data_IF_115173429132
#
_entry.id   IF_115173429132
#
_cell.length_a   1.000
_cell.length_b   1.000
_cell.length_c   1.000
_cell.angle_alpha   90.00
_cell.angle_beta   90.00
_cell.angle_gamma   90.00
#
_symmetry.space_group_name_H-M   'P 1'
#
loop_
_entity.id
_entity.type
_entity.pdbx_description
1 polymer ?
#
# COMPACT_ATOMS: atom_id res chain seq x y z
N UNK A 1 6.94 -29.72 -21.95
CA UNK A 1 7.71 -28.23 -23.47
C UNK A 1 7.22 -27.17 -21.90
N UNK A 2 8.18 -25.97 -21.29
CA UNK A 2 8.01 -24.77 -20.93
C UNK A 2 8.38 -24.09 -21.58
N UNK A 3 6.72 -23.46 -22.13
CA UNK A 3 6.91 -22.13 -22.91
C UNK A 3 6.58 -21.28 -21.99
N UNK A 4 7.39 -19.74 -22.46
CA UNK A 4 7.71 -18.67 -22.06
C UNK A 4 7.20 -18.08 -20.60
N UNK A 5 8.59 -17.65 -19.83
CA UNK A 5 8.44 -16.62 -18.91
C UNK A 5 7.29 -17.11 -17.88
N UNK A 6 7.40 -17.65 -17.22
CA UNK A 6 6.03 -17.27 -15.97
C UNK A 6 6.35 -16.44 -14.75
N UNK A 7 5.92 -15.22 -15.13
CA UNK A 7 6.43 -14.09 -14.01
C UNK A 7 6.38 -14.41 -12.85
N UNK A 8 7.48 -14.30 -11.66
CA UNK A 8 6.96 -15.33 -10.64
C UNK A 8 6.49 -14.00 -9.41
N UNK A 9 5.21 -14.94 -8.62
CA UNK A 9 4.31 -14.27 -7.99
C UNK A 9 5.75 -13.05 -7.11
N UNK A 10 7.03 -13.66 -6.42
CA UNK A 10 8.11 -13.05 -6.06
C UNK A 10 8.61 -11.71 -6.73
N UNK A 11 8.40 -11.57 -8.23
CA UNK A 11 8.81 -10.31 -8.74
C UNK A 11 7.70 -9.40 -8.88
N UNK A 12 6.42 -9.90 -9.22
CA UNK A 12 5.33 -8.90 -8.95
C UNK A 12 5.18 -8.06 -7.44
N UNK A 13 5.81 -9.21 -6.52
CA UNK A 13 5.23 -8.12 -5.13
C UNK A 13 6.46 -7.58 -4.78
N UNK A 14 7.73 -7.65 -5.55
CA UNK A 14 8.68 -7.01 -5.16
C UNK A 14 8.79 -5.27 -6.09
N UNK A 15 8.05 -5.58 -7.37
CA UNK A 15 7.98 -4.71 -8.36
C UNK A 15 6.65 -2.82 -7.53
N UNK A 16 5.97 -4.49 -6.95
CA UNK A 16 5.00 -3.06 -6.02
C UNK A 16 5.40 -2.47 -4.89
N UNK A 17 6.42 -3.24 -4.08
CA UNK A 17 6.61 -3.14 -3.00
C UNK A 17 7.59 -1.72 -3.16
N UNK A 18 8.75 -1.35 -4.16
CA UNK A 18 9.06 -0.39 -4.71
C UNK A 18 8.77 0.96 -4.93
N UNK A 19 7.16 0.67 -5.06
CA UNK A 19 6.64 2.39 -5.56
C UNK A 19 6.23 2.54 -3.68
N UNK A 20 6.41 3.58 -3.52
CA UNK A 20 6.67 4.74 -2.86
C UNK A 20 5.18 4.62 -1.89
N UNK A 21 4.15 4.27 -2.05
CA UNK A 21 2.70 4.72 -1.93
C UNK A 21 2.13 3.43 -1.70
N UNK A 22 3.27 1.92 -1.76
CA UNK A 22 2.54 0.71 -1.10
C UNK A 22 3.83 0.39 -0.45
N UNK A 23 4.86 0.97 0.32
CA UNK A 23 6.44 0.21 0.94
C UNK A 23 5.49 0.26 2.17
N UNK A 24 4.80 0.87 2.66
CA UNK A 24 4.50 0.30 4.12
C UNK A 24 3.03 -0.24 4.53
N UNK A 25 2.68 -1.13 3.27
CA UNK A 25 1.01 -1.84 2.90
C UNK A 25 1.86 -3.38 3.42
N UNK A 26 1.19 -3.83 4.44
CA UNK A 26 1.04 -5.77 4.44
C UNK A 26 1.65 -6.51 3.23
N UNK A 27 2.53 -6.92 3.23
CA UNK A 27 3.06 -7.67 2.24
C UNK A 27 2.47 -8.90 1.98
N UNK A 28 1.50 -9.34 2.36
CA UNK A 28 0.51 -10.73 2.63
C UNK A 28 -0.70 -9.95 1.69
N UNK A 29 -0.87 -8.88 2.45
CA UNK A 29 -2.59 -8.44 1.59
C UNK A 29 -1.92 -8.24 -0.66
N UNK A 30 -0.41 -7.55 -0.58
CA UNK A 30 -0.44 -7.92 -2.06
C UNK A 30 -0.33 -8.87 -2.39
N UNK A 31 0.31 -9.84 -1.35
CA UNK A 31 0.49 -11.49 -2.13
C UNK A 31 -0.92 -11.72 -2.75
N UNK A 32 -1.70 -11.91 -1.78
CA UNK A 32 -3.30 -12.32 -1.64
C UNK A 32 -3.83 -11.51 -2.99
N UNK A 33 -3.78 -9.91 -3.49
CA UNK A 33 -4.41 -9.14 -4.73
C UNK A 33 -3.51 -9.79 -6.17
N UNK A 34 -2.05 -9.61 -5.65
CA UNK A 34 -1.29 -10.67 -7.07
C UNK A 34 -1.84 -11.48 -7.33
N UNK A 35 -1.83 -12.79 -6.66
CA UNK A 35 -2.10 -13.88 -7.07
C UNK A 35 -3.76 -14.12 -7.47
N UNK A 36 -4.76 -13.05 -6.79
CA UNK A 36 -5.97 -12.79 -7.60
C UNK A 36 -5.83 -12.40 -9.02
N UNK A 37 -5.31 -11.30 -9.10
CA UNK A 37 -5.04 -10.62 -10.63
C UNK A 37 -4.25 -11.28 -11.43
N UNK A 38 -2.97 -12.17 -11.29
CA UNK A 38 -2.33 -13.11 -12.04
C UNK A 38 -2.89 -14.15 -12.31
N UNK A 39 -3.97 -14.56 -11.96
CA UNK A 39 -4.95 -15.86 -12.36
C UNK A 39 -5.94 -15.43 -13.60
N UNK A 40 -5.98 -13.77 -13.54
CA UNK A 40 -6.60 -13.18 -14.77
C UNK A 40 -6.13 -13.94 -16.49
N UNK A 41 -4.82 -14.07 -16.15
CA UNK A 41 -3.91 -14.13 -17.31
C UNK A 41 -4.32 -12.91 -18.15
N UNK A 42 -4.01 -11.87 -17.43
CA UNK A 42 -3.43 -10.57 -18.58
C UNK A 42 -2.08 -10.43 -18.52
N UNK A 43 -1.73 -9.34 -19.56
CA UNK A 43 -0.03 -8.91 -19.71
C UNK A 43 0.53 -9.04 -18.52
N UNK A 44 1.80 -9.00 -18.09
CA UNK A 44 2.27 -8.11 -17.07
C UNK A 44 2.13 -6.92 -16.67
N UNK A 45 2.27 -6.11 -17.99
CA UNK A 45 1.76 -4.34 -17.52
C UNK A 45 0.48 -4.41 -16.94
N UNK A 46 -0.42 -4.96 -17.37
CA UNK A 46 -1.96 -5.00 -17.23
C UNK A 46 -2.30 -5.61 -15.25
N UNK A 47 -1.72 -6.90 -15.60
CA UNK A 47 -2.01 -7.15 -14.03
C UNK A 47 -0.88 -6.27 -12.74
N UNK A 48 -0.02 -5.58 -13.54
CA UNK A 48 1.07 -4.46 -12.13
C UNK A 48 -0.38 -3.32 -12.38
N UNK A 49 -0.83 -2.84 -13.37
CA UNK A 49 -1.92 -1.79 -13.00
C UNK A 49 -2.90 -2.29 -12.44
N UNK A 50 -3.64 -3.10 -12.77
CA UNK A 50 -4.70 -3.81 -11.52
C UNK A 50 -4.53 -3.99 -10.42
N UNK A 51 -3.29 -4.51 -9.92
CA UNK A 51 -2.59 -4.48 -9.05
C UNK A 51 -2.88 -3.25 -7.73
N UNK A 52 -1.92 -1.99 -8.65
CA UNK A 52 -2.24 -1.13 -7.65
C UNK A 52 -3.68 0.13 -7.43
N UNK A 53 -4.26 -0.36 -9.04
CA UNK A 53 -5.76 0.08 -9.12
C UNK A 53 -6.73 -0.35 -7.66
N UNK A 54 -6.65 -1.91 -7.20
CA UNK A 54 -7.21 -2.73 -6.16
C UNK A 54 -6.69 -2.25 -4.33
N UNK A 55 -5.41 -2.22 -4.72
CA UNK A 55 -4.39 -1.66 -3.68
C UNK A 55 -4.71 -0.51 -3.41
N UNK A 56 -4.56 0.56 -4.12
CA UNK A 56 -5.08 2.01 -3.82
C UNK A 56 -6.89 1.78 -3.52
N UNK A 57 -8.23 1.03 -3.86
CA UNK A 57 -9.42 1.13 -3.47
C UNK A 57 -9.33 0.69 -2.22
N UNK A 58 -8.45 -0.20 -1.88
CA UNK A 58 -8.51 -0.96 -0.63
C UNK A 58 -7.89 -0.27 0.51
N UNK A 59 -6.88 0.53 0.51
CA UNK A 59 -6.35 1.07 1.28
C UNK A 59 -5.35 2.55 0.88
N UNK A 60 -4.86 2.34 -0.59
CA UNK A 60 -4.63 3.86 -0.86
C UNK A 60 -5.18 5.45 -0.74
N UNK A 61 -6.61 4.79 -1.06
CA UNK A 61 -7.79 6.04 -1.35
C UNK A 61 -7.85 6.62 0.37
N UNK A 62 -7.52 5.79 1.48
CA UNK A 62 -7.52 6.69 2.89
C UNK A 62 -6.03 6.94 3.25
N UNK A 63 -5.30 6.93 2.42
CA UNK A 63 -3.85 7.09 2.96
C UNK A 63 -3.07 8.57 1.85
N UNK A 64 -3.87 9.21 1.41
CA UNK A 64 -3.59 9.72 0.08
C UNK A 64 -2.57 10.86 0.21
N UNK A 65 -1.21 9.89 0.18
CA UNK A 65 0.02 11.21 0.16
C UNK A 65 0.21 11.64 1.58
N UNK A 66 -0.77 12.09 2.22
CA UNK A 66 -0.87 13.20 3.46
C UNK A 66 -0.57 11.99 4.88
N UNK A 67 0.94 11.20 4.79
CA UNK A 67 1.25 11.06 5.66
C UNK A 67 1.76 12.11 6.52
N UNK A 68 1.03 12.49 7.93
CA UNK A 68 1.42 13.69 8.74
C UNK A 68 1.63 13.20 10.21
N UNK A 69 2.03 11.65 10.00
CA UNK A 69 1.87 11.15 11.13
C UNK A 69 2.90 11.70 11.94
N UNK A 70 4.26 12.35 11.58
CA UNK A 70 4.87 12.84 12.17
C UNK A 70 4.44 14.47 12.99
N UNK A 71 3.29 14.65 12.50
CA UNK A 71 2.78 16.34 12.65
C UNK A 71 1.70 15.97 13.76
N UNK A 72 0.55 14.90 13.26
CA UNK A 72 -0.04 14.39 14.92
C UNK A 72 1.04 13.86 15.89
N UNK A 73 1.73 12.92 15.98
CA UNK A 73 2.82 12.58 16.78
C UNK A 73 3.01 13.89 17.51
N UNK A 74 3.62 14.91 17.19
CA UNK A 74 3.75 16.28 17.86
C UNK A 74 2.59 16.77 18.30
N UNK A 75 1.81 16.71 18.12
CA UNK A 75 0.46 17.37 18.46
C UNK A 75 -0.20 16.71 19.64
N UNK A 76 -0.02 15.45 19.61
CA UNK A 76 -0.28 14.34 20.87
C UNK A 76 0.62 14.60 21.74
N UNK A 77 1.70 15.08 21.39
CA UNK A 77 2.74 14.90 22.42
C UNK A 77 2.55 16.32 23.27
N UNK A 78 2.59 17.43 22.32
CA UNK A 78 2.56 18.77 22.90
C UNK A 78 1.42 19.18 24.47
N UNK A 79 0.28 17.84 23.69
CA UNK A 79 -1.10 18.37 24.38
C UNK A 79 -0.94 16.94 25.82
N UNK A 80 -0.34 15.90 25.58
CA UNK A 80 -0.11 15.24 26.82
C UNK A 80 0.82 16.22 27.59
N UNK A 81 2.21 17.01 27.30
CA UNK A 81 3.08 17.74 27.98
C UNK A 81 2.00 18.81 28.57
N UNK A 82 1.56 19.57 28.14
CA UNK A 82 0.54 20.96 28.40
C UNK A 82 -0.26 20.42 29.43
N UNK A 83 -0.65 19.78 29.04
CA UNK A 83 -2.56 19.14 29.84
C UNK A 83 -3.33 19.64 29.30
N UNK A 84 -3.77 20.21 27.96
CA UNK A 84 -4.42 20.72 27.44
C UNK A 84 -5.03 19.63 26.36
N UNK A 85 -5.46 18.67 26.75
CA UNK A 85 -6.08 17.48 25.87
C UNK A 85 -7.10 18.08 25.00
N UNK A 86 -7.98 18.98 25.69
CA UNK A 86 -9.10 19.18 24.41
C UNK A 86 -9.14 19.93 23.63
N UNK A 87 -7.74 20.55 23.42
CA UNK A 87 -6.94 21.85 22.05
C UNK A 87 -6.95 20.76 20.97
N UNK A 88 -6.98 19.45 20.92
CA UNK A 88 -6.47 18.42 20.15
C UNK A 88 -8.02 17.64 19.37
N UNK A 89 -9.00 17.53 20.28
CA UNK A 89 -10.42 17.29 20.09
C UNK A 89 -11.26 18.22 19.37
N UNK A 90 -11.36 18.87 18.77
CA UNK A 90 -11.98 19.90 17.54
C UNK A 90 -11.84 19.50 15.97
#
# INVERSE_FOLDING_TARGET
MPGASDVSLDTVIADILMSANYKHMCPDLIRIVALQEMMKRRSYKETIKAIKNKLHQVGGAYLDGRNEHTLWLTSLQEAIETGEQDAIRQ
#
